data_IF_799963259782
#
_entry.id   IF_799963259782
#
_cell.length_a   1.000
_cell.length_b   1.000
_cell.length_c   1.000
_cell.angle_alpha   90.00
_cell.angle_beta   90.00
_cell.angle_gamma   90.00
#
_symmetry.space_group_name_H-M   'P 1'
#
loop_
_entity.id
_entity.type
_entity.pdbx_description
1 polymer ?
#
# COMPACT_ATOMS: atom_id res chain seq x y z
N UNK A 1 14.68 11.65 -25.31
CA UNK A 1 15.20 12.28 -24.07
C UNK A 1 13.36 12.32 -23.58
N UNK A 2 12.38 13.02 -24.11
CA UNK A 2 11.60 13.14 -23.42
C UNK A 2 10.30 11.93 -24.11
N UNK A 3 11.28 11.12 -25.40
CA UNK A 3 10.11 9.39 -25.53
C UNK A 3 10.42 8.74 -24.18
N UNK A 4 11.37 8.82 -23.46
CA UNK A 4 11.81 7.91 -22.17
C UNK A 4 10.95 8.12 -21.37
N UNK A 5 10.62 9.26 -20.64
CA UNK A 5 10.13 10.11 -19.48
C UNK A 5 8.12 9.66 -19.64
N UNK A 6 7.83 9.82 -20.86
CA UNK A 6 6.15 9.24 -20.95
C UNK A 6 6.43 7.66 -21.17
N UNK A 7 7.08 7.41 -21.71
CA UNK A 7 7.09 5.53 -21.51
C UNK A 7 7.47 4.87 -20.37
N UNK A 8 7.87 5.66 -19.40
CA UNK A 8 7.73 5.76 -18.02
C UNK A 8 6.86 5.38 -17.38
N UNK A 9 5.85 6.83 -18.08
CA UNK A 9 5.18 7.11 -17.12
C UNK A 9 3.55 5.70 -17.98
N UNK A 10 3.63 5.47 -19.04
CA UNK A 10 2.92 4.50 -19.63
C UNK A 10 3.06 3.31 -18.96
N UNK A 11 4.28 2.70 -18.88
CA UNK A 11 4.61 1.66 -18.13
C UNK A 11 4.09 1.46 -16.58
N UNK A 12 4.12 2.87 -15.59
CA UNK A 12 3.62 3.03 -14.54
C UNK A 12 2.26 2.25 -14.09
N UNK A 13 1.44 2.99 -15.69
CA UNK A 13 0.18 2.94 -15.82
C UNK A 13 -0.26 1.71 -15.84
N UNK A 14 0.30 0.97 -17.17
CA UNK A 14 -0.18 -0.51 -17.24
C UNK A 14 0.78 -1.63 -16.02
N UNK A 15 1.52 -0.87 -14.96
CA UNK A 15 1.95 -1.70 -14.20
C UNK A 15 0.76 -1.60 -12.65
N UNK A 16 -0.41 -0.30 -13.06
CA UNK A 16 -1.74 -0.42 -12.31
C UNK A 16 -2.31 -1.79 -12.40
N UNK A 17 -2.80 -1.35 -13.95
CA UNK A 17 -3.74 -2.52 -13.90
C UNK A 17 -3.21 -4.10 -13.83
N UNK A 18 -2.24 -4.69 -13.93
CA UNK A 18 -1.57 -5.50 -13.59
C UNK A 18 -2.23 -5.94 -11.98
N UNK A 19 -1.44 -4.98 -11.71
CA UNK A 19 -2.08 -4.86 -9.70
C UNK A 19 -3.37 -5.43 -9.12
N UNK A 20 -4.16 -4.63 -10.22
CA UNK A 20 -5.31 -4.56 -9.80
C UNK A 20 -6.09 -6.02 -10.23
N UNK A 21 -5.45 -6.73 -11.49
CA UNK A 21 -6.18 -7.45 -11.60
C UNK A 21 -5.46 -8.76 -10.55
N UNK A 22 -4.05 -8.75 -10.02
CA UNK A 22 -3.98 -9.57 -9.35
C UNK A 22 -4.52 -9.43 -8.04
N UNK A 23 -4.67 -8.07 -7.25
CA UNK A 23 -5.82 -8.00 -6.12
C UNK A 23 -7.01 -8.76 -6.38
N UNK A 24 -7.67 -8.43 -7.32
CA UNK A 24 -8.38 -9.14 -7.72
C UNK A 24 -8.50 -10.78 -7.18
N UNK A 25 -7.63 -11.43 -8.51
CA UNK A 25 -7.24 -12.71 -8.16
C UNK A 25 -6.39 -13.22 -6.56
N UNK A 26 -6.19 -12.39 -5.78
CA UNK A 26 -5.61 -12.64 -4.42
C UNK A 26 -6.91 -12.68 -4.11
N UNK A 27 -8.10 -11.53 -3.74
CA UNK A 27 -9.45 -11.71 -3.43
C UNK A 27 -10.07 -12.81 -3.82
N UNK A 28 -10.49 -13.35 -4.92
CA UNK A 28 -10.85 -14.72 -4.77
C UNK A 28 -10.06 -15.94 -4.45
N UNK A 29 -8.97 -15.72 -4.47
CA UNK A 29 -7.88 -16.95 -3.35
C UNK A 29 -8.27 -16.98 -1.94
N UNK A 30 -7.70 -15.67 -1.43
CA UNK A 30 -8.25 -16.09 0.03
C UNK A 30 -10.10 -16.38 0.15
N UNK A 31 -10.92 -15.96 -0.72
CA UNK A 31 -12.49 -16.43 -0.70
C UNK A 31 -12.38 -18.38 -0.94
N UNK A 32 -11.69 -18.34 -1.79
CA UNK A 32 -11.51 -20.27 -1.61
C UNK A 32 -11.15 -20.49 -1.09
N UNK A 33 -9.65 -19.99 -0.29
CA UNK A 33 -8.98 -20.85 0.43
C UNK A 33 -9.91 -20.77 2.16
N UNK A 34 -11.14 -19.40 2.45
CA UNK A 34 -11.92 -19.75 3.21
C UNK A 34 -13.40 -20.27 3.06
N UNK A 35 -13.41 -20.76 2.23
CA UNK A 35 -14.56 -21.86 1.86
C UNK A 35 -13.59 -23.49 1.86
N UNK A 36 -12.58 -23.94 1.27
CA UNK A 36 -11.94 -24.88 2.06
C UNK A 36 -11.45 -25.15 3.71
N UNK A 37 -11.15 -24.06 3.95
CA UNK A 37 -10.96 -24.28 5.45
C UNK A 37 -12.38 -24.50 5.97
N UNK A 38 -13.42 -23.81 6.09
CA UNK A 38 -14.90 -24.17 6.66
C UNK A 38 -15.29 -25.49 5.98
N UNK A 39 -15.17 -25.82 4.72
CA UNK A 39 -15.58 -27.07 4.51
C UNK A 39 -14.81 -27.94 4.99
N UNK A 40 -13.64 -28.49 4.87
CA UNK A 40 -12.56 -28.95 6.18
C UNK A 40 -13.14 -29.38 7.41
N UNK A 41 -13.38 -27.88 8.09
CA UNK A 41 -13.10 -28.12 9.37
C UNK A 41 -14.71 -28.21 10.07
N UNK A 42 -15.66 -28.13 9.00
CA UNK A 42 -17.01 -28.63 9.46
C UNK A 42 -17.56 -30.02 9.06
N UNK A 43 -16.59 -30.32 8.06
CA UNK A 43 -16.97 -31.90 7.68
C UNK A 43 -15.98 -32.57 8.48
N UNK A 44 -14.78 -32.15 9.04
CA UNK A 44 -14.35 -32.89 10.34
C UNK A 44 -15.05 -33.10 11.44
N UNK A 45 -15.85 -31.88 11.82
CA UNK A 45 -16.79 -32.05 13.10
C UNK A 45 -17.83 -32.89 13.12
N UNK A 46 -18.40 -32.87 11.70
CA UNK A 46 -20.07 -33.21 11.30
C UNK A 46 -19.46 -35.05 11.33
N UNK A 47 -18.46 -35.57 11.05
CA UNK A 47 -18.15 -36.32 10.86
C UNK A 47 -19.29 -37.64 11.52
N UNK A 48 -19.68 -38.41 10.99
CA UNK A 48 -20.30 -39.90 10.93
C UNK A 48 -19.94 -40.45 12.27
N UNK A 49 -20.61 -40.73 13.08
CA UNK A 49 -20.28 -41.32 14.50
C UNK A 49 -19.60 -43.11 14.46
N UNK A 50 -20.31 -43.72 13.61
CA UNK A 50 -20.62 -44.83 13.29
C UNK A 50 -19.32 -45.60 12.34
N UNK A 51 -19.51 -44.82 10.72
CA UNK A 51 -18.51 -45.02 9.97
C UNK A 51 -17.01 -44.37 10.13
N UNK A 52 -17.01 -42.91 10.74
CA UNK A 52 -15.78 -41.91 10.71
C UNK A 52 -15.80 -41.21 9.59
N UNK A 53 -16.54 -41.26 8.75
CA UNK A 53 -16.80 -40.92 7.19
C UNK A 53 -16.87 -39.02 7.61
N UNK A 54 -15.91 -38.93 7.01
CA UNK A 54 -16.23 -37.08 6.91
C UNK A 54 -17.47 -36.58 6.01
N UNK A 55 -18.40 -35.47 6.47
CA UNK A 55 -19.53 -34.89 5.92
C UNK A 55 -19.05 -33.87 5.13
N UNK A 56 -19.02 -34.01 3.84
CA UNK A 56 -18.93 -33.10 2.63
C UNK A 56 -19.74 -32.41 2.49
N UNK A 57 -21.38 -32.64 2.95
CA UNK A 57 -22.61 -31.29 2.90
C UNK A 57 -21.87 -30.16 3.10
N UNK A 58 -21.21 -29.55 3.73
CA UNK A 58 -21.10 -28.10 3.79
C UNK A 58 -20.52 -27.28 2.82
N UNK A 59 -19.76 -28.29 1.59
CA UNK A 59 -19.24 -27.99 0.23
C UNK A 59 -20.45 -27.48 -0.55
N UNK A 60 -21.71 -28.33 -0.22
CA UNK A 60 -22.60 -27.35 -0.87
C UNK A 60 -23.99 -26.74 -0.39
N UNK A 61 -23.57 -26.39 0.74
CA UNK A 61 -24.23 -25.60 1.10
C UNK A 61 -24.32 -23.98 0.79
N UNK A 62 -25.20 -23.74 -0.23
CA UNK A 62 -25.21 -22.29 -0.87
C UNK A 62 -25.01 -21.24 0.12
N UNK A 63 -25.46 -21.72 1.25
CA UNK A 63 -26.15 -20.20 2.19
C UNK A 63 -24.34 -19.71 2.82
N UNK A 64 -23.96 -21.15 3.42
CA UNK A 64 -22.28 -21.14 3.99
C UNK A 64 -21.90 -20.38 2.32
N UNK A 65 -21.73 -20.86 1.71
CA UNK A 65 -20.51 -20.48 0.49
C UNK A 65 -21.41 -18.71 0.82
N UNK A 66 -22.39 -18.43 0.05
CA UNK A 66 -22.52 -16.78 0.13
C UNK A 66 -22.01 -16.27 1.71
N UNK A 67 -22.96 -16.63 2.94
CA UNK A 67 -21.76 -15.68 4.00
C UNK A 67 -20.67 -15.45 3.95
N UNK A 68 -19.92 -16.39 3.89
CA UNK A 68 -18.39 -16.37 4.02
C UNK A 68 -18.29 -15.87 2.89
N UNK A 69 -18.19 -15.56 1.57
CA UNK A 69 -17.77 -14.67 0.43
C UNK A 69 -18.21 -13.70 0.81
N UNK A 70 -19.50 -13.37 1.50
CA UNK A 70 -19.80 -11.47 1.24
C UNK A 70 -19.00 -10.98 2.78
N UNK A 71 -18.69 -11.83 3.99
CA UNK A 71 -18.21 -11.65 4.98
C UNK A 71 -16.53 -11.21 4.45
N UNK A 72 -15.89 -11.86 3.89
CA UNK A 72 -14.76 -11.86 2.99
C UNK A 72 -14.85 -10.51 2.55
N UNK A 73 -15.63 -10.45 1.63
CA UNK A 73 -15.35 -8.99 1.08
C UNK A 73 -15.87 -7.52 1.70
N UNK A 74 -16.68 -7.65 2.71
CA UNK A 74 -17.20 -6.91 3.96
C UNK A 74 -15.51 -6.37 4.37
N UNK A 75 -14.86 -7.35 4.90
CA UNK A 75 -13.70 -7.18 5.71
C UNK A 75 -12.71 -6.74 4.66
N UNK A 76 -12.68 -7.28 3.34
CA UNK A 76 -11.49 -6.70 2.79
C UNK A 76 -11.37 -5.48 2.34
N UNK A 77 -13.04 -5.85 1.73
CA UNK A 77 -13.71 -4.00 1.18
C UNK A 77 -13.31 -2.78 1.76
N UNK A 78 -14.27 -3.35 3.10
CA UNK A 78 -13.98 -2.37 4.38
C UNK A 78 -12.52 -1.70 4.46
N UNK A 79 -11.77 -2.61 4.74
CA UNK A 79 -10.37 -2.38 5.08
C UNK A 79 -9.41 -1.61 3.76
N UNK A 80 -9.96 -1.71 2.94
CA UNK A 80 -9.36 -0.70 1.58
C UNK A 80 -9.97 0.05 1.12
N UNK A 81 -11.40 0.34 1.60
CA UNK A 81 -12.08 1.71 1.66
C UNK A 81 -11.52 2.50 2.89
N UNK A 82 -11.00 1.99 4.12
CA UNK A 82 -10.32 2.65 5.24
C UNK A 82 -9.09 3.32 4.66
N UNK A 83 -8.41 2.27 4.21
CA UNK A 83 -7.02 2.70 4.09
C UNK A 83 -6.63 3.86 2.85
N UNK A 84 -7.39 3.74 1.87
CA UNK A 84 -7.99 4.80 0.77
C UNK A 84 -8.83 5.87 1.40
N UNK A 85 -9.30 5.84 2.73
CA UNK A 85 -9.73 7.30 2.94
C UNK A 85 -8.44 7.95 4.22
N UNK A 86 -8.15 7.18 4.62
CA UNK A 86 -6.87 7.19 5.56
C UNK A 86 -5.69 8.01 4.38
N UNK A 87 -5.28 7.39 3.28
CA UNK A 87 -4.41 8.08 2.60
C UNK A 87 -4.77 9.04 1.64
N UNK A 88 -5.67 9.57 1.29
CA UNK A 88 -6.56 10.57 0.80
C UNK A 88 -6.30 11.86 0.77
N UNK A 89 -5.84 12.37 2.38
CA UNK A 89 -5.05 13.54 2.64
C UNK A 89 -3.83 13.71 2.15
N UNK A 90 -3.30 13.12 1.81
CA UNK A 90 -2.23 13.19 0.73
C UNK A 90 -0.65 12.32 0.88
N UNK A 91 0.07 13.23 0.26
CA UNK A 91 1.34 12.29 0.58
C UNK A 91 2.35 12.60 2.18
N UNK A 92 1.44 13.59 2.90
CA UNK A 92 2.20 14.06 4.63
C UNK A 92 2.07 12.94 5.16
N UNK A 93 0.48 12.06 5.05
CA UNK A 93 0.36 10.89 5.59
C UNK A 93 1.34 9.96 6.03
N UNK A 94 1.30 9.56 5.21
CA UNK A 94 3.07 8.50 4.74
C UNK A 94 4.05 9.02 5.22
N UNK A 95 4.52 9.86 4.71
CA UNK A 95 5.84 10.73 5.90
C UNK A 95 5.79 10.26 7.51
N UNK A 96 4.44 10.69 7.89
CA UNK A 96 3.96 10.87 9.07
C UNK A 96 4.07 9.36 9.47
N UNK A 97 3.66 8.63 8.91
CA UNK A 97 3.13 7.43 9.40
C UNK A 97 4.30 6.53 9.61
N UNK A 98 5.55 6.59 8.61
CA UNK A 98 6.78 5.91 8.37
C UNK A 98 7.88 6.98 9.51
N UNK A 99 7.15 7.92 10.89
CA UNK A 99 8.32 8.72 11.86
C UNK A 99 9.06 9.75 11.05
N UNK A 100 8.46 10.25 9.88
CA UNK A 100 9.22 11.55 9.29
C UNK A 100 9.09 12.68 9.86
N UNK A 101 9.94 13.24 10.31
CA UNK A 101 9.86 14.74 10.68
C UNK A 101 9.66 15.88 9.72
N UNK A 102 9.05 16.60 9.83
CA UNK A 102 8.93 17.86 8.27
C UNK A 102 10.17 18.93 8.40
N UNK A 103 10.48 18.68 7.49
CA UNK A 103 12.00 19.86 7.68
C UNK A 103 11.47 21.63 7.14
N UNK A 104 11.92 22.34 7.93
CA UNK A 104 11.38 23.74 7.78
C UNK A 104 12.77 24.71 7.79
N UNK A 105 12.93 25.57 6.73
CA UNK A 105 13.74 26.32 6.14
C UNK A 105 14.78 27.03 7.68
N UNK A 106 14.27 27.16 8.35
CA UNK A 106 14.47 27.97 9.72
C UNK A 106 15.39 26.99 10.28
N UNK A 107 15.52 25.63 9.79
CA UNK A 107 16.92 24.92 11.04
C UNK A 107 18.58 25.32 10.29
N UNK A 108 19.06 24.84 11.47
CA UNK A 108 20.42 25.73 11.50
C UNK A 108 21.28 24.83 10.93
N UNK A 109 20.47 22.78 11.00
CA UNK A 109 21.35 22.16 10.37
C UNK A 109 21.93 22.62 8.59
N UNK A 110 23.00 22.24 8.38
CA UNK A 110 23.52 22.66 6.91
C UNK A 110 23.17 21.14 6.11
N UNK A 111 22.96 20.55 6.97
CA UNK A 111 22.46 18.77 5.98
C UNK A 111 20.86 18.57 5.31
N UNK A 112 20.28 19.05 6.28
CA UNK A 112 19.12 19.70 6.36
C UNK A 112 18.49 20.70 5.16
N UNK A 113 19.52 22.02 5.28
CA UNK A 113 19.14 22.79 4.38
C UNK A 113 19.65 22.53 2.99
N UNK A 114 20.72 21.69 2.65
CA UNK A 114 21.36 20.63 1.81
C UNK A 114 19.79 20.14 1.21
N UNK A 115 19.58 19.10 1.84
CA UNK A 115 18.07 18.74 1.36
C UNK A 115 17.19 19.58 0.58
N UNK A 116 16.79 20.42 1.24
CA UNK A 116 15.87 21.31 0.77
C UNK A 116 16.25 22.45 -0.34
N UNK A 117 17.62 22.71 -0.31
CA UNK A 117 18.19 23.33 -1.38
C UNK A 117 17.90 22.24 -2.34
N UNK A 118 18.60 20.72 -2.69
CA UNK A 118 18.05 20.22 -3.82
C UNK A 118 17.23 19.79 -4.14
N UNK A 119 16.19 19.42 -3.15
CA UNK A 119 14.29 19.46 -3.34
C UNK A 119 14.25 20.50 -4.22
N UNK A 120 14.34 21.50 -3.48
CA UNK A 120 13.84 22.98 -4.44
C UNK A 120 14.32 23.19 -5.45
N UNK A 121 15.86 22.83 -6.23
CA UNK A 121 16.37 22.98 -7.37
C UNK A 121 15.91 21.64 -8.06
N UNK A 122 15.55 21.00 -7.68
CA UNK A 122 15.22 19.89 -8.36
C UNK A 122 13.48 20.00 -9.07
N UNK A 123 12.76 20.79 -7.85
CA UNK A 123 11.30 21.45 -8.31
C UNK A 123 11.27 22.26 -9.38
N UNK A 124 12.22 23.35 -9.22
CA UNK A 124 12.52 24.29 -10.31
C UNK A 124 12.68 24.12 -11.30
N UNK A 125 13.81 23.02 -11.76
CA UNK A 125 14.48 22.53 -12.88
C UNK A 125 12.80 21.54 -13.75
N UNK A 126 12.35 21.07 -12.86
CA UNK A 126 11.41 20.30 -13.36
C UNK A 126 10.07 20.36 -13.61
N UNK A 127 9.48 21.96 -13.06
CA UNK A 127 8.75 22.93 -13.09
C UNK A 127 7.26 22.46 -12.32
N UNK A 128 7.37 21.56 -11.17
CA UNK A 128 7.01 21.12 -10.50
C UNK A 128 6.48 22.16 -8.64
N UNK A 129 5.23 22.29 -8.32
CA UNK A 129 5.45 22.53 -6.95
C UNK A 129 6.29 21.90 -5.96
N UNK A 130 7.39 22.70 -5.26
CA UNK A 130 8.21 22.44 -4.39
C UNK A 130 7.48 21.81 -3.04
N UNK A 131 7.96 20.16 -3.18
CA UNK A 131 7.45 19.03 -2.00
C UNK A 131 7.50 19.65 -1.06
N UNK A 132 6.85 19.43 0.26
CA UNK A 132 7.45 19.06 1.61
C UNK A 132 8.74 18.30 1.66
N UNK A 133 9.74 18.23 2.58
CA UNK A 133 10.84 17.53 2.65
C UNK A 133 10.51 16.88 4.08
N UNK A 134 10.59 15.21 4.33
CA UNK A 134 10.79 14.99 5.90
C UNK A 134 11.89 13.81 5.74
N UNK A 135 12.59 14.07 6.77
CA UNK A 135 13.71 13.38 7.06
C UNK A 135 13.13 12.49 8.72
N UNK A 136 13.76 11.21 7.92
CA UNK A 136 13.40 10.01 9.09
C UNK A 136 14.79 9.82 9.71
N UNK A 137 14.83 10.57 10.66
CA UNK A 137 15.88 10.73 11.71
C UNK A 137 16.21 9.17 12.55
N UNK A 138 15.35 8.63 12.09
CA UNK A 138 15.41 7.13 13.33
C UNK A 138 16.39 6.05 12.15
N UNK A 139 16.04 6.27 10.69
CA UNK A 139 16.80 5.02 9.83
C UNK A 139 17.91 5.32 9.30
N UNK A 140 18.94 4.60 9.85
CA UNK A 140 20.50 4.67 9.01
C UNK A 140 20.67 4.40 7.73
N UNK A 141 19.73 3.50 7.29
CA UNK A 141 19.49 2.61 5.71
C UNK A 141 19.79 4.06 4.78
N UNK A 142 20.12 3.76 3.53
CA UNK A 142 20.18 5.11 2.29
C UNK A 142 19.08 5.11 1.54
N UNK A 143 17.87 5.40 1.74
CA UNK A 143 16.87 5.18 0.85
C UNK A 143 15.98 6.69 0.80
N UNK A 144 14.95 6.87 -0.17
CA UNK A 144 14.48 8.05 0.34
C UNK A 144 12.97 7.43 -0.91
N UNK A 145 12.34 8.21 -0.93
CA UNK A 145 10.32 7.94 -1.06
C UNK A 145 9.95 9.57 -1.67
N UNK A 146 8.94 9.55 -2.79
CA UNK A 146 8.09 10.10 -2.80
C UNK A 146 6.79 9.41 -2.43
N UNK A 147 6.01 10.65 -2.18
CA UNK A 147 4.58 9.75 -1.72
C UNK A 147 3.49 11.35 -1.65
N UNK A 148 2.10 10.97 -2.82
CA UNK A 148 1.04 11.53 -3.93
C UNK A 148 0.61 11.24 -4.44
N UNK A 149 -0.94 11.34 -4.81
CA UNK A 149 -1.72 11.29 -5.66
C UNK A 149 -1.34 12.36 -7.30
N UNK A 150 -1.02 13.41 -6.69
CA UNK A 150 -0.10 14.04 -7.63
C UNK A 150 0.92 15.37 -7.31
N UNK A 151 1.51 15.99 -8.28
CA UNK A 151 2.51 17.07 -7.94
C UNK A 151 2.33 17.62 -6.59
N UNK A 152 0.95 17.81 -6.38
CA UNK A 152 0.62 19.18 -5.49
C UNK A 152 0.23 18.64 -3.98
N UNK A 153 -0.03 17.51 -4.21
CA UNK A 153 0.00 16.61 -2.65
C UNK A 153 1.13 15.80 -2.12
N UNK A 154 2.38 15.84 -3.33
CA UNK A 154 3.78 15.03 -3.07
C UNK A 154 4.38 15.51 -1.88
N UNK A 155 5.03 14.36 -1.65
CA UNK A 155 6.20 14.80 -0.39
C UNK A 155 7.48 13.94 -0.86
N UNK A 156 8.26 14.42 0.02
CA UNK A 156 9.70 13.65 -0.39
C UNK A 156 10.11 13.00 1.32
N UNK A 157 10.39 12.00 1.33
CA UNK A 157 11.25 11.65 2.67
C UNK A 157 12.18 10.98 2.14
N UNK A 158 13.51 11.43 3.12
CA UNK A 158 14.32 10.96 3.16
C UNK A 158 15.00 10.31 4.32
N UNK A 159 15.91 9.63 4.01
CA UNK A 159 16.53 8.66 5.56
C UNK A 159 17.76 9.51 5.89
N UNK A 160 18.24 9.82 7.17
CA UNK A 160 19.33 10.24 8.16
C UNK A 160 20.18 9.30 7.21
N UNK A 161 20.39 8.04 6.79
CA UNK A 161 21.41 7.74 6.22
C UNK A 161 21.84 8.38 4.84
N UNK A 162 20.50 8.81 3.62
CA UNK A 162 20.73 9.54 2.55
C UNK A 162 21.57 11.03 2.72
N UNK A 163 20.72 11.00 3.80
CA UNK A 163 20.98 13.00 4.33
C UNK A 163 22.59 12.86 4.26
N UNK A 164 23.56 11.95 5.06
CA UNK A 164 24.45 12.49 5.56
C UNK A 164 25.88 11.38 4.93
N UNK A 165 25.40 10.54 4.36
CA UNK A 165 26.66 9.66 3.79
C UNK A 165 26.77 10.07 2.04
#
# INVERSE_FOLDING_TARGET
MATDFFQQQDVARRSTTRLIVLFALAVVAIILSIEVLLAATTGYLGRDPDTGAINWAAVTDLRLWLVSAVGTLIVVGGGSLYKIAELRAGGHVVAEQLGGRLLTRSTADLVEQRLLNVVEEMALASGTPTPPVYLMDQEEGINAFAAGFSPQDAVIGVTRGTATR
#
